data_IF_515461755068
#
_entry.id   IF_515461755068
#
_cell.length_a   1.000
_cell.length_b   1.000
_cell.length_c   1.000
_cell.angle_alpha   90.00
_cell.angle_beta   90.00
_cell.angle_gamma   90.00
#
_symmetry.space_group_name_H-M   'P 1'
#
loop_
_entity.id
_entity.type
_entity.pdbx_description
1 polymer ?
#
# COMPACT_ATOMS: atom_id res chain seq x y z
N UNK A 1 32.97 -23.25 -22.11
CA UNK A 1 32.68 -23.35 -21.03
C UNK A 1 32.37 -22.59 -19.88
N UNK A 2 31.97 -23.09 -19.06
CA UNK A 2 31.62 -22.05 -18.06
C UNK A 2 32.67 -21.94 -17.05
N UNK A 3 33.58 -21.03 -16.70
CA UNK A 3 34.71 -20.98 -16.17
C UNK A 3 34.85 -20.98 -14.20
N UNK A 4 35.14 -20.99 -13.32
CA UNK A 4 35.06 -20.99 -12.48
C UNK A 4 35.15 -19.27 -11.83
N UNK A 5 33.83 -18.87 -11.00
CA UNK A 5 33.47 -17.74 -10.67
C UNK A 5 34.81 -16.91 -10.62
N UNK A 6 34.76 -15.35 -11.13
CA UNK A 6 35.89 -14.83 -11.08
C UNK A 6 35.26 -13.57 -10.01
N UNK A 7 36.31 -13.21 -9.07
CA UNK A 7 35.70 -11.53 -8.00
C UNK A 7 34.84 -11.01 -8.96
N UNK A 8 34.46 -10.44 -9.33
CA UNK A 8 33.70 -9.58 -10.08
C UNK A 8 32.29 -10.05 -10.48
N UNK A 9 32.08 -11.83 -10.93
CA UNK A 9 30.96 -12.90 -10.60
C UNK A 9 30.46 -12.41 -9.22
N UNK A 10 31.21 -12.79 -8.23
CA UNK A 10 30.76 -12.89 -7.02
C UNK A 10 30.44 -11.32 -6.37
N UNK A 11 31.04 -10.44 -6.99
CA UNK A 11 30.29 -8.73 -6.21
C UNK A 11 29.10 -8.81 -6.98
N UNK A 12 28.65 -9.38 -8.61
CA UNK A 12 27.89 -8.90 -8.83
C UNK A 12 26.10 -9.77 -8.24
N UNK A 13 27.05 -11.61 -7.93
CA UNK A 13 26.09 -12.05 -7.27
C UNK A 13 25.53 -11.55 -5.23
N UNK A 14 26.63 -10.77 -5.27
CA UNK A 14 26.03 -9.99 -3.86
C UNK A 14 24.92 -8.39 -4.01
N UNK A 15 25.51 -8.02 -5.17
CA UNK A 15 24.47 -6.64 -5.76
C UNK A 15 23.09 -7.27 -5.94
N UNK A 16 23.01 -8.27 -6.78
CA UNK A 16 21.85 -9.20 -7.27
C UNK A 16 20.84 -9.61 -6.05
N UNK A 17 21.94 -10.19 -4.72
CA UNK A 17 21.26 -10.30 -3.75
C UNK A 17 20.75 -9.60 -2.55
N UNK A 18 21.26 -8.30 -3.16
CA UNK A 18 21.06 -7.14 -1.99
C UNK A 18 19.67 -6.33 -2.77
N UNK A 19 19.71 -7.00 -3.95
CA UNK A 19 18.32 -6.02 -4.60
C UNK A 19 17.20 -7.32 -4.03
N UNK A 20 17.44 -8.72 -4.64
CA UNK A 20 16.04 -9.46 -4.74
C UNK A 20 16.13 -9.61 -3.01
N UNK A 21 16.82 -9.63 -1.93
CA UNK A 21 16.22 -9.85 -0.40
C UNK A 21 14.72 -8.53 -0.50
N UNK A 22 15.07 -7.67 -1.01
CA UNK A 22 13.87 -6.77 -0.36
C UNK A 22 12.90 -7.06 -1.17
N UNK A 23 12.45 -8.21 -2.28
CA UNK A 23 11.53 -8.49 -2.85
C UNK A 23 10.83 -9.28 -2.24
N UNK A 24 11.71 -10.32 -1.48
CA UNK A 24 11.58 -11.90 -0.96
C UNK A 24 11.00 -11.48 0.39
N UNK A 25 11.59 -10.01 1.40
CA UNK A 25 11.20 -9.51 2.34
C UNK A 25 9.74 -8.91 1.90
N UNK A 26 9.38 -8.62 1.09
CA UNK A 26 7.99 -7.79 1.37
C UNK A 26 6.86 -9.09 0.34
N UNK A 27 7.55 -9.93 -0.45
CA UNK A 27 6.45 -11.19 -0.67
C UNK A 27 6.13 -12.16 0.45
N UNK A 28 7.53 -12.44 1.12
CA UNK A 28 6.85 -13.21 2.64
C UNK A 28 5.78 -12.01 3.57
N UNK A 29 6.03 -11.40 3.54
CA UNK A 29 5.00 -10.35 4.35
C UNK A 29 3.77 -10.28 3.62
N UNK A 30 3.62 -10.37 2.55
CA UNK A 30 2.17 -10.12 1.63
C UNK A 30 1.33 -11.59 1.51
N UNK A 31 2.14 -13.08 1.60
CA UNK A 31 1.59 -14.26 1.80
C UNK A 31 1.78 -14.57 3.14
N UNK A 32 1.85 -13.96 3.69
CA UNK A 32 1.14 -14.11 5.62
C UNK A 32 -0.13 -14.78 5.19
N UNK A 33 -0.71 -15.66 6.08
CA UNK A 33 -1.53 -16.27 6.08
C UNK A 33 -2.30 -15.81 7.43
N UNK A 34 -1.85 -15.87 8.35
CA UNK A 34 -1.91 -15.76 9.88
C UNK A 34 -2.40 -14.35 10.15
N UNK A 35 -2.89 -13.19 9.38
CA UNK A 35 -3.22 -11.82 9.61
C UNK A 35 -3.64 -11.35 8.09
N UNK A 36 -4.31 -10.34 8.41
CA UNK A 36 -4.92 -9.44 6.84
C UNK A 36 -3.96 -8.87 6.46
N UNK A 37 -4.03 -8.98 5.22
CA UNK A 37 -2.24 -8.74 4.18
C UNK A 37 -3.28 -7.49 3.97
N UNK A 38 -4.28 -7.80 2.96
CA UNK A 38 -4.89 -6.40 2.57
C UNK A 38 -4.59 -5.00 2.78
N UNK A 39 -4.59 -4.92 4.30
CA UNK A 39 -4.42 -3.82 5.34
C UNK A 39 -3.36 -3.15 4.90
N UNK A 40 -1.90 -3.77 4.88
CA UNK A 40 -0.66 -3.60 4.84
C UNK A 40 -0.56 -3.34 2.90
N UNK A 41 -1.56 -3.72 2.51
CA UNK A 41 -0.87 -3.51 0.72
C UNK A 41 -0.84 -2.58 -0.19
N UNK A 42 -1.38 -1.04 0.35
CA UNK A 42 -0.95 0.25 0.20
C UNK A 42 0.45 0.45 0.61
N UNK A 43 0.75 -0.04 1.69
CA UNK A 43 1.79 0.55 1.91
C UNK A 43 3.08 -0.13 1.97
N UNK A 44 2.90 -1.31 1.34
CA UNK A 44 3.93 -2.10 1.12
C UNK A 44 4.38 -1.87 -0.55
N UNK A 45 3.42 -1.97 -1.13
CA UNK A 45 3.31 -1.70 -2.80
C UNK A 45 4.21 -0.36 -2.88
N UNK A 46 3.30 0.96 -1.76
CA UNK A 46 3.99 2.12 -1.90
C UNK A 46 5.92 1.84 -1.93
N UNK A 47 6.28 1.15 -0.90
CA UNK A 47 7.55 0.95 -0.18
C UNK A 47 8.10 0.73 -1.31
N UNK A 48 7.65 -0.51 -2.32
CA UNK A 48 8.81 -1.06 -3.19
C UNK A 48 8.88 0.10 -4.52
N UNK A 49 7.80 1.11 -5.02
CA UNK A 49 7.97 1.71 -5.58
C UNK A 49 9.16 2.90 -5.50
N UNK A 50 8.62 3.37 -4.08
CA UNK A 50 9.99 4.04 -3.16
C UNK A 50 11.42 3.45 -3.70
N UNK A 51 11.50 2.27 -3.31
CA UNK A 51 12.86 1.66 -3.18
C UNK A 51 13.22 1.55 -4.89
N UNK A 52 12.48 1.33 -5.74
CA UNK A 52 12.72 0.90 -7.16
C UNK A 52 13.15 2.42 -7.77
N UNK A 53 12.79 3.19 -7.40
CA UNK A 53 13.03 4.45 -7.85
C UNK A 53 14.47 5.07 -7.05
N UNK A 54 14.52 5.14 -6.11
CA UNK A 54 15.34 5.20 -5.41
C UNK A 54 16.94 4.81 -5.90
N UNK A 55 16.76 3.16 -6.41
CA UNK A 55 17.85 2.65 -7.00
C UNK A 55 18.21 3.04 -8.63
N UNK A 56 17.09 3.50 -9.22
CA UNK A 56 16.88 3.90 -10.36
C UNK A 56 17.83 5.32 -10.64
N UNK A 57 17.76 6.10 -9.73
CA UNK A 57 18.16 7.45 -9.39
C UNK A 57 19.70 7.64 -9.08
N UNK A 58 19.95 6.70 -8.52
CA UNK A 58 21.72 6.09 -7.82
C UNK A 58 22.21 5.86 -8.36
N UNK A 59 22.50 5.85 -10.11
CA UNK A 59 23.33 5.70 -11.53
C UNK A 59 24.94 5.81 -11.14
N UNK A 60 25.14 6.80 -10.56
CA UNK A 60 26.28 7.02 -9.53
C UNK A 60 27.32 5.76 -8.70
N UNK A 61 25.99 5.36 -8.24
CA UNK A 61 26.88 3.82 -7.27
C UNK A 61 26.71 2.25 -7.86
N UNK A 62 25.79 2.40 -8.42
CA UNK A 62 25.67 1.43 -8.92
C UNK A 62 24.95 0.86 -10.39
N UNK A 63 25.64 1.41 -11.61
CA UNK A 63 24.58 1.32 -13.19
C UNK A 63 24.15 0.18 -13.24
N UNK A 64 24.70 -1.36 -12.77
CA UNK A 64 23.99 -2.75 -13.57
C UNK A 64 23.06 -2.38 -12.60
N UNK A 65 22.90 -2.12 -11.35
CA UNK A 65 21.63 -1.84 -10.35
C UNK A 65 20.76 -1.05 -10.72
N UNK A 66 20.74 0.25 -11.62
CA UNK A 66 20.09 0.96 -11.83
C UNK A 66 19.30 0.99 -13.11
N UNK A 67 20.18 0.08 -13.89
CA UNK A 67 19.46 -0.13 -15.34
C UNK A 67 18.66 -1.71 -14.56
N UNK A 68 18.60 -2.33 -13.85
CA UNK A 68 17.74 -3.33 -13.20
C UNK A 68 16.73 -2.91 -12.47
N UNK A 69 16.87 -1.55 -11.82
CA UNK A 69 15.85 -1.05 -11.47
C UNK A 69 14.64 -0.07 -12.22
N UNK A 70 15.08 0.19 -12.97
CA UNK A 70 14.45 0.79 -14.21
C UNK A 70 13.46 -0.29 -15.03
N UNK A 71 14.16 -1.59 -15.68
CA UNK A 71 13.73 -2.37 -15.76
C UNK A 71 12.23 -2.90 -15.19
N UNK A 72 12.55 -2.83 -13.68
CA UNK A 72 11.90 -3.19 -12.69
C UNK A 72 10.62 -1.87 -12.81
N UNK A 73 11.14 -0.71 -12.48
CA UNK A 73 10.10 0.10 -12.63
C UNK A 73 8.88 -0.02 -13.89
N UNK A 74 9.39 -0.69 -15.45
CA UNK A 74 8.20 -0.07 -16.45
C UNK A 74 7.63 -1.61 -16.16
N UNK A 75 7.84 -2.60 -15.52
CA UNK A 75 6.76 -3.51 -14.67
C UNK A 75 5.66 -3.04 -14.02
N UNK A 76 6.21 -2.91 -12.84
CA UNK A 76 5.98 -2.28 -11.68
C UNK A 76 4.62 -1.28 -12.38
N UNK A 77 5.33 -0.12 -13.19
CA UNK A 77 4.40 0.59 -13.93
C UNK A 77 2.94 -0.02 -14.59
N UNK A 78 3.50 -0.92 -15.75
CA UNK A 78 2.36 -1.76 -16.19
C UNK A 78 1.16 -2.23 -15.33
N UNK A 79 1.28 -2.59 -14.27
CA UNK A 79 0.55 -3.36 -12.96
C UNK A 79 -0.24 -2.15 -12.26
N UNK A 80 0.76 -1.06 -12.20
CA UNK A 80 0.05 -0.33 -10.87
C UNK A 80 0.82 1.15 -10.77
N UNK A 81 1.21 1.71 -12.08
CA UNK A 81 1.25 2.78 -12.66
C UNK A 81 0.03 3.75 -13.10
N UNK A 82 -1.13 2.83 -13.70
CA UNK A 82 -1.97 3.19 -14.22
C UNK A 82 -3.35 3.29 -13.12
N UNK A 83 -3.44 4.31 -12.75
CA UNK A 83 -4.47 4.89 -11.24
C UNK A 83 -6.12 4.36 -11.80
N UNK A 84 -6.17 4.69 -13.15
CA UNK A 84 -7.47 3.93 -13.80
C UNK A 84 -7.89 2.42 -13.62
N UNK A 85 -6.76 1.62 -13.88
CA UNK A 85 -6.56 0.19 -13.72
C UNK A 85 -6.65 -0.73 -12.36
N UNK A 86 -6.29 0.30 -11.02
CA UNK A 86 -5.96 -0.24 -10.34
C UNK A 86 -6.87 -1.23 -9.32
N UNK A 87 -6.70 -1.98 -8.66
CA UNK A 87 -7.89 -2.73 -8.11
C UNK A 87 -8.43 -1.77 -6.89
N UNK A 88 -9.79 -0.84 -6.54
CA UNK A 88 -9.96 -0.25 -6.14
C UNK A 88 -10.11 -1.07 -4.27
N UNK A 89 -10.59 -2.34 -4.42
CA UNK A 89 -10.66 -3.08 -3.20
C UNK A 89 -9.67 -3.04 -2.21
N UNK A 90 -7.97 -2.86 -2.73
CA UNK A 90 -7.13 -3.08 -2.17
C UNK A 90 -7.06 -1.70 -1.32
N UNK A 91 -7.36 -0.58 -1.23
CA UNK A 91 -7.45 0.36 -1.28
C UNK A 91 -8.89 0.69 0.21
N UNK A 92 -10.01 -0.07 -0.57
CA UNK A 92 -11.03 0.08 0.51
C UNK A 92 -10.55 -0.81 1.83
N UNK A 93 -9.89 -2.24 1.64
CA UNK A 93 -9.47 -2.69 2.55
C UNK A 93 -8.47 -1.84 3.64
N UNK A 94 -8.02 -1.14 3.21
CA UNK A 94 -6.89 0.03 4.46
C UNK A 94 -8.05 0.46 5.08
N UNK A 95 -9.16 1.28 4.15
CA UNK A 95 -10.39 2.02 5.14
C UNK A 95 -10.83 1.34 6.27
N UNK A 96 -10.97 -0.54 5.72
CA UNK A 96 -11.53 -0.60 6.81
C UNK A 96 -10.67 -1.01 7.69
N UNK A 97 -9.75 -0.77 8.21
CA UNK A 97 -8.96 -1.31 9.17
C UNK A 97 -8.70 -0.30 10.14
N UNK A 98 -9.21 -0.45 11.36
CA UNK A 98 -9.76 1.13 11.84
C UNK A 98 -8.27 1.79 12.80
N UNK A 99 -7.22 1.60 12.23
CA UNK A 99 -6.15 2.05 12.35
C UNK A 99 -5.98 3.29 11.31
N UNK A 100 -6.36 2.93 10.17
CA UNK A 100 -6.24 3.09 9.20
C UNK A 100 -7.76 4.00 8.31
N UNK A 101 -8.04 5.44 8.25
CA UNK A 101 -9.04 6.01 8.03
C UNK A 101 -8.53 6.31 6.50
N UNK A 102 -10.21 6.95 6.49
CA UNK A 102 -10.30 6.93 4.58
C UNK A 102 -8.95 8.51 4.85
N UNK A 103 -9.17 9.30 5.27
CA UNK A 103 -8.37 10.52 5.70
C UNK A 103 -6.66 9.93 5.43
N UNK A 104 -6.08 8.55 6.04
CA UNK A 104 -4.86 8.11 5.69
C UNK A 104 -5.01 7.59 4.28
N UNK A 105 -5.84 7.48 3.57
CA UNK A 105 -5.98 6.93 2.19
C UNK A 105 -5.43 7.75 1.33
N UNK A 106 -6.56 8.83 1.51
CA UNK A 106 -6.37 10.03 0.78
C UNK A 106 -5.21 10.63 0.56
N UNK A 107 -4.87 10.95 2.14
CA UNK A 107 -3.28 11.47 1.82
C UNK A 107 -2.07 10.87 1.41
N UNK A 108 -2.08 9.70 1.84
CA UNK A 108 -1.48 8.60 1.12
C UNK A 108 -1.23 8.47 -0.59
N UNK A 109 -2.55 8.16 -1.30
CA UNK A 109 -2.51 8.10 -2.54
C UNK A 109 -1.93 9.85 -3.29
N UNK A 110 -2.79 10.65 -2.59
CA UNK A 110 -1.95 11.99 -3.09
C UNK A 110 -0.42 12.43 -2.93
N UNK A 111 0.28 11.74 -1.95
CA UNK A 111 1.77 11.31 -2.19
C UNK A 111 2.13 10.68 -3.10
N UNK A 112 1.61 9.36 -2.88
CA UNK A 112 2.00 8.81 -4.09
C UNK A 112 1.93 9.04 -5.97
N UNK A 113 0.66 9.30 -6.45
CA UNK A 113 0.22 10.33 -7.62
C UNK A 113 0.05 11.43 -7.14
N UNK A 114 1.48 12.61 -7.40
CA UNK A 114 0.93 13.91 -6.94
C UNK A 114 0.75 14.50 -8.30
N UNK A 115 1.34 13.89 -9.23
CA UNK A 115 1.38 14.38 -10.46
C UNK A 115 -0.32 13.95 -11.10
N UNK A 116 -0.77 15.45 -11.92
CA UNK A 116 -2.04 15.49 -12.63
C UNK A 116 -3.22 15.49 -12.03
N UNK A 117 -3.28 15.43 -10.49
CA UNK A 117 -4.43 15.04 -9.44
C UNK A 117 -4.75 13.67 -9.58
N UNK A 118 -4.14 12.79 -9.75
CA UNK A 118 -4.27 11.48 -10.54
C UNK A 118 -4.50 11.12 -8.87
N UNK A 119 -3.80 11.43 -7.90
CA UNK A 119 -4.22 10.51 -6.23
C UNK A 119 -5.50 11.58 -5.71
N UNK A 120 -5.69 12.57 -6.25
CA UNK A 120 -7.08 12.88 -5.65
C UNK A 120 -8.37 12.46 -6.45
N UNK A 121 -8.06 12.25 -7.61
CA UNK A 121 -9.17 11.11 -8.67
C UNK A 121 -9.63 9.72 -8.06
N UNK A 122 -8.04 9.21 -7.79
CA UNK A 122 -8.35 7.86 -6.85
C UNK A 122 -8.44 7.94 -5.05
N UNK A 123 -8.68 8.94 -3.95
CA UNK A 123 -8.73 8.77 -3.32
C UNK A 123 -10.34 9.55 -3.41
N UNK A 124 -10.95 10.38 -4.33
CA UNK A 124 -12.26 10.39 -4.17
C UNK A 124 -12.95 8.83 -5.29
N UNK A 125 -12.37 8.32 -6.22
CA UNK A 125 -13.05 6.78 -6.51
C UNK A 125 -13.05 6.06 -5.59
N UNK A 126 -12.39 5.56 -4.41
CA UNK A 126 -11.94 5.00 -3.39
C UNK A 126 -12.91 5.25 -2.28
N UNK A 127 -13.39 6.49 -2.04
CA UNK A 127 -14.32 7.04 -1.21
C UNK A 127 -15.61 6.68 -1.54
N UNK A 128 -15.83 6.80 -2.88
CA UNK A 128 -17.41 6.60 -3.80
C UNK A 128 -17.18 5.20 -3.52
N UNK A 129 -16.88 4.54 -3.85
CA UNK A 129 -16.74 2.57 -4.08
C UNK A 129 -17.15 2.53 -2.41
N UNK A 130 -15.67 2.37 -1.34
CA UNK A 130 -16.30 2.74 0.15
C UNK A 130 -17.81 2.49 0.28
N UNK A 131 -18.90 3.49 -0.21
CA UNK A 131 -19.63 4.56 0.75
C UNK A 131 -20.99 3.55 -0.22
N UNK A 132 -20.82 3.22 -1.54
CA UNK A 132 -21.75 2.26 -2.73
C UNK A 132 -21.59 1.25 -1.76
N UNK A 133 -20.68 0.61 -1.65
CA UNK A 133 -20.72 -1.01 -0.66
C UNK A 133 -20.86 -1.09 0.45
N UNK A 134 -21.11 -0.08 1.57
CA UNK A 134 -21.12 0.41 2.64
C UNK A 134 -23.62 0.37 2.29
N UNK A 135 -23.17 1.27 1.50
CA UNK A 135 -25.25 1.20 1.19
C UNK A 135 -25.69 -0.10 0.70
N UNK A 136 -24.62 -0.68 -0.45
CA UNK A 136 -25.37 -1.90 -0.91
C UNK A 136 -25.21 -3.02 0.51
N UNK A 137 -24.45 -3.19 0.97
CA UNK A 137 -24.38 -3.90 2.50
C UNK A 137 -25.60 -3.53 3.58
N UNK A 138 -25.82 -1.94 3.44
CA UNK A 138 -27.43 -2.14 4.72
C UNK A 138 -28.48 -2.51 4.06
N UNK A 139 -28.61 -1.84 2.66
CA UNK A 139 -29.99 -2.54 1.99
C UNK A 139 -30.00 -4.32 2.27
N UNK A 140 -28.99 -5.07 1.54
CA UNK A 140 -28.69 -6.27 1.78
C UNK A 140 -29.05 -6.96 3.65
N UNK A 141 -28.64 -5.83 4.69
CA UNK A 141 -28.77 -6.10 5.59
C UNK A 141 -30.37 -5.97 6.09
N UNK A 142 -30.74 -4.67 5.47
CA UNK A 142 -32.11 -4.45 5.75
C UNK A 142 -33.33 -5.86 5.34
N UNK A 143 -32.65 -5.87 4.16
CA UNK A 143 -33.84 -7.36 3.82
C UNK A 143 -33.81 -8.48 4.35
N UNK A 144 -32.46 -8.69 5.21
CA UNK A 144 -32.71 -9.63 5.98
C UNK A 144 -32.91 -9.55 7.20
N UNK A 145 -32.70 -8.52 7.81
CA UNK A 145 -33.99 -8.33 9.15
C UNK A 145 -35.33 -8.57 9.05
N UNK A 146 -35.75 -8.24 7.94
CA UNK A 146 -37.30 -8.62 7.19
C UNK A 146 -37.45 -9.45 7.14
N UNK A 147 -36.59 -10.84 6.89
CA UNK A 147 -37.08 -12.16 6.90
C UNK A 147 -36.95 -12.53 8.18
N UNK A 148 -36.10 -12.60 8.86
CA UNK A 148 -35.53 -13.09 9.83
C UNK A 148 -36.15 -11.97 11.69
N UNK A 149 -37.19 -11.90 11.70
CA UNK A 149 -38.08 -11.46 12.66
C UNK A 149 -38.13 -12.23 13.78
N UNK A 150 -37.11 -13.29 14.26
CA UNK A 150 -36.63 -14.43 15.56
C UNK A 150 -35.33 -14.14 15.01
N UNK A 151 -35.10 -13.97 16.55
CA UNK A 151 -33.82 -14.19 17.18
C UNK A 151 -32.56 -13.20 17.19
N UNK A 152 -31.97 -12.41 18.29
CA UNK A 152 -31.14 -11.69 18.96
C UNK A 152 -29.66 -12.93 18.98
N UNK A 153 -28.66 -11.59 18.42
CA UNK A 153 -27.53 -11.48 19.44
C UNK A 153 -26.50 -10.75 19.61
N UNK A 154 -25.04 -10.23 20.25
CA UNK A 154 -24.62 -9.22 20.22
C UNK A 154 -23.23 -9.12 19.52
N UNK A 155 -22.40 -8.07 19.22
CA UNK A 155 -21.10 -8.36 19.09
C UNK A 155 -19.51 -8.93 19.81
N UNK A 156 -18.75 -9.21 18.99
CA UNK A 156 -17.07 -9.33 19.79
C UNK A 156 -16.50 -8.87 18.69
N UNK A 157 -15.50 -7.73 19.76
CA UNK A 157 -14.13 -7.07 18.67
C UNK A 157 -13.35 -7.44 19.57
N UNK A 158 -12.22 -8.19 18.86
CA UNK A 158 -10.94 -7.92 20.02
C UNK A 158 -9.75 -6.96 18.73
N UNK A 159 -9.25 -6.44 19.32
CA UNK A 159 -7.77 -5.87 18.49
C UNK A 159 -6.62 -6.23 18.97
N UNK A 160 -5.70 -6.46 17.97
CA UNK A 160 -4.39 -6.55 18.05
C UNK A 160 -3.83 -5.53 17.59
N UNK A 161 -2.70 -5.08 18.29
CA UNK A 161 -1.82 -3.70 18.32
C UNK A 161 -1.03 -4.57 16.79
N UNK A 162 -0.34 -3.48 15.65
CA UNK A 162 0.66 -4.05 14.99
C UNK A 162 1.50 -2.41 14.70
N UNK A 163 2.79 -2.62 14.80
CA UNK A 163 3.92 -1.70 14.94
C UNK A 163 3.57 -0.74 14.15
N UNK A 164 3.84 0.79 14.44
CA UNK A 164 3.81 1.79 13.70
C UNK A 164 4.90 1.98 12.68
N UNK A 165 4.38 2.21 11.38
CA UNK A 165 5.20 2.12 10.16
C UNK A 165 5.38 3.16 9.65
N UNK A 166 6.90 3.60 9.26
CA UNK A 166 7.15 5.25 8.94
C UNK A 166 6.25 5.84 8.16
N UNK A 167 5.42 5.79 6.96
CA UNK A 167 3.76 6.63 6.68
C UNK A 167 2.95 6.75 7.41
N UNK A 168 2.56 5.96 8.51
CA UNK A 168 1.76 6.35 9.88
C UNK A 168 2.30 7.30 10.65
N UNK A 169 3.74 7.11 10.86
CA UNK A 169 4.55 8.42 11.88
C UNK A 169 4.38 10.20 11.24
N UNK A 170 4.65 9.68 9.59
CA UNK A 170 4.24 11.01 8.98
C UNK A 170 2.73 11.49 8.70
N UNK A 171 1.72 10.27 8.96
CA UNK A 171 0.33 10.80 8.92
C UNK A 171 0.24 11.52 10.33
N UNK A 172 0.45 11.06 11.16
CA UNK A 172 0.30 11.31 12.69
C UNK A 172 0.69 12.89 12.64
N UNK A 173 2.12 13.27 11.70
CA UNK A 173 2.81 14.40 12.19
C UNK A 173 2.17 15.30 11.63
N UNK A 174 1.24 14.82 9.94
CA UNK A 174 0.85 16.12 9.19
C UNK A 174 -0.68 16.16 10.59
N UNK A 175 -1.14 15.23 11.20
CA UNK A 175 -2.39 15.39 11.38
C UNK A 175 -2.38 16.20 12.63
N UNK A 176 -1.36 16.19 13.45
CA UNK A 176 -1.17 17.16 14.17
C UNK A 176 -1.08 18.64 14.20
N UNK A 177 -0.43 18.73 12.80
CA UNK A 177 -0.44 20.20 12.19
C UNK A 177 -1.62 20.64 11.41
N UNK A 178 -2.54 20.16 10.61
CA UNK A 178 -3.89 20.29 10.88
C UNK A 178 -4.26 20.66 11.70
N UNK A 179 -4.77 19.85 13.02
CA UNK A 179 -5.30 19.83 13.93
C UNK A 179 -4.86 21.47 14.70
N UNK A 180 -3.67 21.52 14.85
CA UNK A 180 -2.42 22.89 15.23
C UNK A 180 -3.06 24.17 14.62
N UNK A 181 -3.68 24.02 13.32
CA UNK A 181 -3.97 25.39 12.40
C UNK A 181 -5.57 25.41 12.77
N UNK A 182 -5.89 24.45 13.18
CA UNK A 182 -7.76 24.58 13.02
C UNK A 182 -7.78 25.43 14.88
N UNK A 183 -6.98 24.84 15.30
CA UNK A 183 -7.00 25.36 17.06
C UNK A 183 -6.22 26.50 17.25
N UNK A 184 -5.61 27.48 15.98
CA UNK A 184 -5.84 28.59 16.21
C UNK A 184 -6.60 30.16 15.33
N UNK A 185 -7.87 29.75 15.65
CA UNK A 185 -9.12 30.26 15.52
C UNK A 185 -9.79 30.43 16.31
#
# INVERSE_FOLDING_TARGET
>A
MIGVPEKDDWENARKMMRFLCRFYDFTLKISGSKYTTCNLFLQEVHSQYHLINKWETEVEKDLDLSIMASKMKMKYEKYWGDVGKMNKLLYISTVMDPRYKLGFVDFALKRVYPEGGNGARMAGDVKTATFDLFAHYEQLWKSKQSKNASTSLAPIVEECDVDELDVLAEYKKHREQIVGAVNKF
#
